data_IF_378983237355
#
_entry.id   IF_378983237355
#
_cell.length_a   1.000
_cell.length_b   1.000
_cell.length_c   1.000
_cell.angle_alpha   90.00
_cell.angle_beta   90.00
_cell.angle_gamma   90.00
#
_symmetry.space_group_name_H-M   'P 1'
#
loop_
_entity.id
_entity.type
_entity.pdbx_description
1 polymer ?
#
# COMPACT_ATOMS: atom_id res chain seq x y z
N UNK A 1 -14.16 -7.94 2.29
CA UNK A 1 -15.75 -8.31 1.63
C UNK A 1 -16.30 -9.64 2.20
N UNK A 2 -17.12 -9.97 2.22
CA UNK A 2 -17.92 -11.15 2.91
C UNK A 2 -17.82 -12.17 1.96
N UNK A 3 -16.85 -13.61 2.47
CA UNK A 3 -17.82 -14.32 1.62
C UNK A 3 -16.57 -14.99 0.43
N UNK A 4 -15.53 -15.56 0.74
CA UNK A 4 -14.79 -16.64 -0.38
C UNK A 4 -13.49 -16.42 -1.60
N UNK A 5 -13.41 -14.54 -1.04
CA UNK A 5 -11.96 -13.96 -1.11
C UNK A 5 -11.23 -13.48 0.06
N UNK A 6 -9.96 -14.18 0.13
CA UNK A 6 -8.65 -14.22 1.15
C UNK A 6 -8.34 -12.52 0.67
N UNK A 7 -8.44 -11.82 2.33
CA UNK A 7 -8.37 -10.42 2.10
C UNK A 7 -7.00 -10.56 3.10
N UNK A 8 -6.26 -9.43 3.02
CA UNK A 8 -5.09 -8.94 3.97
C UNK A 8 -6.05 -8.96 5.10
N UNK A 9 -6.99 -7.76 5.33
CA UNK A 9 -7.37 -7.27 6.40
C UNK A 9 -8.37 -8.76 7.05
N UNK A 10 -9.04 -9.54 6.11
CA UNK A 10 -9.43 -10.35 6.97
C UNK A 10 -8.45 -11.18 7.72
N UNK A 11 -7.39 -11.85 7.16
CA UNK A 11 -6.33 -12.79 7.80
C UNK A 11 -5.75 -12.23 8.87
N UNK A 12 -5.85 -10.85 8.76
CA UNK A 12 -5.31 -9.76 10.19
C UNK A 12 -6.34 -9.92 11.30
N UNK A 13 -7.42 -9.96 10.79
CA UNK A 13 -8.54 -10.09 12.17
C UNK A 13 -8.90 -11.52 12.52
N UNK A 14 -8.81 -12.23 11.61
CA UNK A 14 -8.52 -13.78 12.24
C UNK A 14 -7.16 -13.97 13.33
N UNK A 15 -6.15 -13.30 12.65
CA UNK A 15 -4.86 -13.78 13.80
C UNK A 15 -5.36 -12.82 14.73
N UNK A 16 -5.53 -11.85 14.64
CA UNK A 16 -5.95 -10.99 16.07
C UNK A 16 -6.96 -11.72 16.90
N UNK A 17 -7.75 -12.54 16.35
CA UNK A 17 -8.83 -13.11 16.67
C UNK A 17 -8.09 -14.37 17.25
N UNK A 18 -7.35 -15.28 16.98
CA UNK A 18 -6.76 -16.10 17.38
C UNK A 18 -5.62 -16.06 18.79
N UNK A 19 -5.50 -14.91 18.70
CA UNK A 19 -4.49 -14.10 19.77
C UNK A 19 -4.64 -14.00 20.76
N UNK A 20 -6.14 -13.17 20.71
CA UNK A 20 -6.43 -12.23 21.78
C UNK A 20 -8.10 -12.71 22.24
N UNK A 21 -8.73 -13.41 21.43
CA UNK A 21 -9.80 -14.34 21.22
C UNK A 21 -10.89 -12.95 21.25
N UNK A 22 -10.58 -11.75 21.00
CA UNK A 22 -11.75 -10.61 20.58
C UNK A 22 -11.40 -10.55 19.11
N UNK A 23 -13.54 -10.52 18.77
CA UNK A 23 -13.54 -9.88 17.61
C UNK A 23 -13.38 -8.45 17.24
N UNK A 24 -12.14 -8.26 16.63
CA UNK A 24 -11.26 -7.14 16.10
C UNK A 24 -11.58 -6.76 14.64
N UNK A 25 -12.51 -5.67 14.91
CA UNK A 25 -12.25 -4.78 13.30
C UNK A 25 -11.27 -3.94 13.30
N UNK A 26 -10.49 -4.46 11.99
CA UNK A 26 -9.16 -3.57 11.53
C UNK A 26 -9.76 -2.52 9.99
N UNK A 27 -8.89 -1.27 10.70
CA UNK A 27 -9.34 -0.59 9.83
C UNK A 27 -7.98 -0.12 9.51
N UNK A 28 -7.85 -0.35 7.79
CA UNK A 28 -6.28 0.58 7.20
C UNK A 28 -6.50 1.63 6.70
N UNK A 29 -5.09 2.53 6.54
CA UNK A 29 -4.85 3.37 6.41
C UNK A 29 -5.56 3.72 4.36
N UNK A 30 -5.24 2.70 3.42
CA UNK A 30 -6.25 2.56 2.65
C UNK A 30 -6.55 1.25 1.91
N UNK A 31 -7.40 0.89 0.75
CA UNK A 31 -7.47 -0.33 0.73
C UNK A 31 -6.30 -0.60 -0.95
N UNK A 32 -6.23 -1.51 -1.19
CA UNK A 32 -4.85 -1.74 -2.14
C UNK A 32 -5.98 -3.01 -3.02
N UNK A 33 -5.52 -2.96 -4.34
CA UNK A 33 -5.82 -4.05 -5.35
C UNK A 33 -5.40 -4.98 -5.20
N UNK A 34 -6.52 -5.52 -5.73
CA UNK A 34 -5.45 -7.56 -6.02
C UNK A 34 -4.19 -7.36 -6.49
N UNK A 35 -3.38 -7.79 -6.17
CA UNK A 35 -2.10 -7.87 -6.54
C UNK A 35 -1.59 -6.88 -6.33
N UNK A 36 -1.58 -5.89 -5.63
CA UNK A 36 -0.94 -4.87 -5.34
C UNK A 36 -0.11 -5.27 -3.74
N UNK A 37 1.27 -4.98 -3.81
CA UNK A 37 1.80 -5.05 -2.66
C UNK A 37 2.31 -4.15 -1.55
N UNK A 38 2.62 -3.71 -0.67
CA UNK A 38 2.56 -2.81 0.55
C UNK A 38 3.69 -3.66 1.36
N UNK A 39 5.10 -2.46 1.56
CA UNK A 39 6.06 -2.57 2.50
C UNK A 39 5.28 -1.98 4.02
N UNK A 40 4.82 -1.45 4.09
CA UNK A 40 4.49 -0.52 5.53
C UNK A 40 2.61 0.29 5.04
N UNK A 41 2.12 -0.93 4.65
CA UNK A 41 0.51 -0.19 5.25
C UNK A 41 0.02 -0.22 6.75
N UNK A 42 -0.29 0.69 7.22
CA UNK A 42 -0.61 1.34 8.66
C UNK A 42 -2.56 0.86 8.62
N UNK A 43 -2.32 0.24 10.14
CA UNK A 43 -4.05 -0.48 10.41
C UNK A 43 -3.99 0.37 12.01
N UNK A 44 -5.25 0.60 12.05
CA UNK A 44 -5.30 0.51 13.77
C UNK A 44 -6.20 -0.25 13.89
N UNK A 45 -6.87 -0.41 15.66
CA UNK A 45 -7.93 -1.15 16.01
C UNK A 45 -7.82 -1.29 17.56
N UNK A 46 -8.67 -1.22 17.68
CA UNK A 46 -8.84 -1.21 19.44
C UNK A 46 -8.84 -2.65 20.20
N UNK A 47 -8.53 -3.27 21.52
CA UNK A 47 -8.26 -4.22 21.74
C UNK A 47 -8.20 -3.83 23.39
N UNK A 48 -8.89 -5.01 24.44
CA UNK A 48 -8.86 -5.09 25.92
C UNK A 48 -7.61 -5.72 26.43
N UNK A 49 -6.54 -6.34 25.55
CA UNK A 49 -5.86 -7.45 25.65
C UNK A 49 -4.37 -7.16 26.26
N UNK A 50 -4.00 -7.46 27.37
CA UNK A 50 -2.87 -7.34 27.84
C UNK A 50 -1.86 -7.38 26.99
N UNK A 51 -1.50 -7.96 26.38
CA UNK A 51 -0.42 -8.10 25.85
C UNK A 51 0.64 -6.82 25.67
N UNK A 52 1.88 -7.13 26.44
CA UNK A 52 2.43 -5.89 25.89
C UNK A 52 2.72 -5.47 24.44
N UNK A 53 2.37 -4.37 23.90
CA UNK A 53 2.71 -3.85 22.43
C UNK A 53 3.60 -3.77 22.00
N UNK A 54 5.13 -4.13 22.08
CA UNK A 54 6.23 -5.07 21.89
C UNK A 54 6.68 -6.03 21.68
N UNK A 55 5.22 -6.67 21.92
CA UNK A 55 5.14 -8.00 21.92
C UNK A 55 3.89 -8.23 20.62
N UNK A 56 3.12 -7.51 20.26
CA UNK A 56 2.33 -7.56 19.56
C UNK A 56 2.56 -8.44 17.68
N UNK A 57 3.70 -7.71 17.40
CA UNK A 57 4.51 -8.06 15.92
C UNK A 57 4.83 -9.50 16.15
N UNK A 58 5.55 -10.13 17.20
CA UNK A 58 5.88 -11.26 17.18
C UNK A 58 5.02 -12.52 17.60
N UNK A 59 4.16 -11.90 18.02
CA UNK A 59 3.00 -13.02 18.31
C UNK A 59 1.94 -12.65 17.47
N UNK A 60 1.35 -11.75 16.40
CA UNK A 60 1.09 -12.20 15.62
C UNK A 60 1.37 -12.71 14.31
N UNK A 61 2.86 -12.45 14.27
CA UNK A 61 3.52 -13.37 13.12
C UNK A 61 3.63 -14.62 13.10
N UNK A 62 3.54 -15.28 14.11
CA UNK A 62 2.96 -16.65 14.54
C UNK A 62 1.93 -17.44 14.28
N UNK A 63 1.08 -16.13 14.00
CA UNK A 63 -0.59 -16.56 13.40
C UNK A 63 -0.66 -16.28 11.59
N UNK A 64 0.36 -15.28 11.23
CA UNK A 64 0.23 -14.69 9.66
C UNK A 64 0.47 -15.84 8.55
N UNK A 65 0.17 -16.12 7.86
CA UNK A 65 0.97 -16.56 6.34
C UNK A 65 1.51 -16.25 6.28
N UNK A 66 3.16 -16.75 5.15
CA UNK A 66 4.33 -16.14 4.86
C UNK A 66 3.92 -14.92 4.33
N UNK A 67 3.23 -14.68 3.45
CA UNK A 67 2.67 -13.42 2.29
C UNK A 67 2.30 -12.26 3.67
N UNK A 68 2.28 -12.40 4.44
CA UNK A 68 1.58 -11.45 5.59
C UNK A 68 2.83 -11.11 6.79
N UNK A 69 3.33 -9.98 6.85
CA UNK A 69 3.90 -9.73 8.49
C UNK A 69 3.72 -8.01 8.81
N UNK A 70 3.12 -8.62 10.18
CA UNK A 70 3.79 -7.48 11.20
C UNK A 70 4.43 -7.06 11.40
N UNK A 71 5.05 -5.29 11.21
CA UNK A 71 6.55 -5.50 10.98
C UNK A 71 6.41 -4.40 12.93
N UNK A 72 5.53 -3.34 13.07
CA UNK A 72 5.49 -2.56 14.28
C UNK A 72 4.19 -2.68 14.57
N UNK A 73 4.31 -2.52 16.37
CA UNK A 73 3.31 -2.29 16.73
C UNK A 73 2.97 -0.63 17.99
N UNK A 74 2.19 -0.26 18.42
CA UNK A 74 2.43 1.42 18.39
C UNK A 74 0.90 1.17 19.55
N UNK A 75 1.30 1.92 21.11
CA UNK A 75 -0.23 2.37 21.07
C UNK A 75 -0.24 3.76 20.62
N UNK A 76 -1.27 3.81 20.34
CA UNK A 76 -1.66 5.85 19.67
C UNK A 76 -3.21 6.10 21.11
N UNK A 77 -3.57 7.32 20.69
CA UNK A 77 -4.33 8.02 21.18
C UNK A 77 -5.85 7.24 20.53
N UNK A 78 -7.15 7.29 21.36
CA UNK A 78 -8.10 6.44 21.16
C UNK A 78 -8.74 7.65 19.98
N UNK A 79 -8.12 8.84 19.78
CA UNK A 79 -8.66 10.06 18.62
C UNK A 79 -7.95 9.50 17.08
N UNK A 80 -6.85 8.63 16.98
CA UNK A 80 -5.93 8.07 15.78
C UNK A 80 -6.96 7.35 14.85
N UNK A 81 -6.82 7.69 13.93
CA UNK A 81 -7.21 7.06 13.17
C UNK A 81 -6.50 6.53 11.20
N UNK A 82 -5.97 5.89 11.35
CA UNK A 82 -5.14 5.24 10.12
C UNK A 82 -5.35 5.90 8.77
N UNK A 83 -6.76 6.04 8.46
CA UNK A 83 -6.93 6.68 6.98
C UNK A 83 -6.86 8.15 7.05
N UNK A 84 -7.91 8.73 8.39
CA UNK A 84 -8.14 10.14 8.17
C UNK A 84 -6.61 10.83 8.53
N UNK A 85 -6.01 10.28 9.43
CA UNK A 85 -4.53 10.95 9.98
C UNK A 85 -3.27 10.52 8.97
N UNK A 86 -3.36 9.75 7.90
CA UNK A 86 -2.88 9.90 6.97
C UNK A 86 -2.40 11.09 6.10
N UNK A 87 -0.62 11.55 6.26
CA UNK A 87 -0.59 12.84 5.80
C UNK A 87 0.16 12.74 4.40
N UNK A 88 0.71 12.20 3.99
CA UNK A 88 1.11 11.01 2.86
C UNK A 88 1.28 9.77 2.51
N UNK A 89 0.60 9.15 1.49
CA UNK A 89 0.91 8.01 0.58
C UNK A 89 2.60 7.93 -0.19
N UNK A 90 3.27 7.01 -0.45
CA UNK A 90 4.28 6.53 -1.39
C UNK A 90 3.65 5.50 -1.96
N UNK A 91 3.66 5.72 -3.06
CA UNK A 91 3.66 4.69 -4.26
C UNK A 91 5.03 4.59 -4.81
N UNK A 92 5.21 2.55 -5.16
CA UNK A 92 6.19 2.71 -6.09
C UNK A 92 5.94 1.91 -7.06
N UNK A 93 6.11 2.33 -8.51
CA UNK A 93 5.65 0.76 -9.38
C UNK A 93 6.74 0.53 -10.07
N UNK A 94 7.37 -0.29 -10.37
CA UNK A 94 8.59 -1.00 -10.77
C UNK A 94 8.41 -1.50 -12.17
N UNK A 95 8.88 -1.27 -13.20
CA UNK A 95 9.37 -1.88 -14.98
C UNK A 95 10.30 -2.56 -14.97
N UNK A 96 10.31 -3.42 -15.29
CA UNK A 96 11.81 -4.07 -15.57
C UNK A 96 11.90 -3.63 -17.43
N UNK A 97 12.88 -3.07 -17.89
CA UNK A 97 12.85 -3.19 -19.31
C UNK A 97 14.07 -3.46 -19.80
N UNK A 98 13.28 -4.92 -20.82
CA UNK A 98 14.31 -5.60 -20.84
C UNK A 98 13.46 -6.33 -22.25
N UNK A 99 14.34 -6.90 -23.20
CA UNK A 99 14.07 -7.85 -24.22
C UNK A 99 13.48 -9.24 -23.71
N UNK A 100 14.16 -9.68 -22.37
CA UNK A 100 14.10 -11.02 -21.80
C UNK A 100 12.92 -10.76 -20.46
N UNK A 101 11.92 -11.59 -20.51
CA UNK A 101 11.58 -11.48 -19.21
C UNK A 101 11.79 -11.77 -17.97
N UNK A 102 11.16 -11.59 -16.76
CA UNK A 102 11.96 -11.92 -15.39
C UNK A 102 10.74 -12.63 -14.56
N UNK A 103 11.10 -13.83 -14.52
CA UNK A 103 9.96 -15.04 -14.29
C UNK A 103 10.07 -15.03 -12.76
N UNK A 104 10.40 -14.40 -11.84
CA UNK A 104 11.05 -14.63 -10.57
C UNK A 104 10.08 -13.20 -10.35
N UNK A 105 10.47 -12.36 -10.52
CA UNK A 105 9.72 -10.38 -10.18
C UNK A 105 8.66 -10.73 -11.03
N UNK A 106 7.97 -11.99 -11.98
CA UNK A 106 6.61 -11.34 -12.38
C UNK A 106 5.32 -11.24 -11.98
N UNK A 107 5.24 -11.13 -10.39
CA UNK A 107 4.13 -10.51 -9.64
C UNK A 107 4.87 -9.66 -8.73
N UNK A 108 5.62 -8.90 -9.37
CA UNK A 108 6.20 -7.83 -8.53
C UNK A 108 6.29 -6.17 -9.55
N UNK A 109 6.67 -6.56 -10.75
CA UNK A 109 7.23 -5.85 -11.75
C UNK A 109 6.05 -6.04 -13.13
N UNK A 110 6.32 -4.70 -13.89
CA UNK A 110 5.50 -4.79 -15.21
C UNK A 110 6.50 -5.31 -15.73
N UNK A 111 6.68 -6.19 -16.80
CA UNK A 111 7.51 -6.66 -17.83
C UNK A 111 7.24 -5.89 -19.04
N UNK A 112 8.09 -4.60 -19.79
CA UNK A 112 8.25 -3.51 -20.90
C UNK A 112 9.32 -4.10 -21.41
N UNK A 113 9.30 -4.84 -23.19
CA UNK A 113 10.49 -5.19 -23.70
C UNK A 113 10.96 -3.84 -24.72
N UNK A 114 10.11 -2.94 -24.97
CA UNK A 114 10.56 -2.29 -26.09
C UNK A 114 11.47 -0.50 -24.90
N UNK A 115 12.40 -0.30 -26.04
CA UNK A 115 12.80 1.36 -25.17
C UNK A 115 12.02 2.20 -24.82
N UNK A 116 12.57 2.84 -23.71
CA UNK A 116 11.66 3.47 -23.36
C UNK A 116 12.36 4.78 -23.13
N UNK A 117 11.76 5.95 -23.71
CA UNK A 117 12.36 7.25 -23.60
C UNK A 117 12.36 8.47 -21.85
N UNK A 118 13.55 7.75 -21.14
CA UNK A 118 13.30 8.66 -19.68
C UNK A 118 13.03 9.68 -19.34
N UNK A 119 13.72 10.50 -20.64
CA UNK A 119 13.97 11.73 -20.12
C UNK A 119 12.42 12.65 -20.13
N UNK A 120 11.73 12.33 -21.68
CA UNK A 120 10.32 12.38 -21.74
C UNK A 120 9.27 11.69 -20.86
N UNK A 121 9.78 10.84 -20.28
CA UNK A 121 8.51 10.49 -19.14
C UNK A 121 9.20 11.12 -17.89
N UNK A 122 10.17 11.34 -17.54
CA UNK A 122 10.63 12.67 -16.34
C UNK A 122 9.94 13.89 -16.65
N UNK A 123 10.20 14.65 -18.03
CA UNK A 123 9.31 15.69 -17.84
C UNK A 123 8.30 15.87 -17.78
N UNK A 124 7.58 14.52 -18.34
CA UNK A 124 6.33 14.58 -18.23
C UNK A 124 5.55 14.43 -16.68
N UNK A 125 6.10 13.45 -15.80
CA UNK A 125 5.75 13.47 -14.30
C UNK A 125 6.06 14.50 -14.00
N UNK A 126 6.78 15.85 -14.01
CA UNK A 126 6.89 16.96 -13.58
C UNK A 126 5.59 17.78 -13.61
N UNK A 127 4.35 17.33 -14.84
CA UNK A 127 2.93 17.65 -14.78
C UNK A 127 2.59 17.55 -13.62
N UNK A 128 2.33 16.41 -12.73
CA UNK A 128 1.29 15.80 -12.21
C UNK A 128 1.69 16.30 -11.00
N UNK A 129 3.05 17.28 -10.31
CA UNK A 129 3.53 17.75 -9.34
C UNK A 129 2.56 19.15 -9.07
N UNK A 130 1.86 19.25 -7.55
CA UNK A 130 1.28 20.01 -7.38
C UNK A 130 -0.17 19.15 -6.90
N UNK A 131 -1.03 20.83 -7.15
CA UNK A 131 -2.23 20.44 -6.31
C UNK A 131 -3.19 20.24 -7.95
N UNK A 132 -3.97 19.16 -8.56
CA UNK A 132 -4.33 18.95 -9.73
C UNK A 132 -5.99 18.17 -9.32
N UNK A 133 -6.99 18.35 -10.24
CA UNK A 133 -8.15 17.56 -10.31
C UNK A 133 -7.53 15.97 -11.45
N UNK A 134 -7.72 15.16 -10.50
CA UNK A 134 -7.41 13.63 -11.05
C UNK A 134 -8.89 13.08 -11.69
N UNK A 135 -9.60 13.68 -11.71
CA UNK A 135 -11.17 12.94 -12.08
C UNK A 135 -10.88 12.37 -13.56
N UNK A 136 -10.28 12.29 -14.58
CA UNK A 136 -9.89 11.78 -15.59
C UNK A 136 -9.05 10.59 -15.04
N UNK A 137 -8.36 9.85 -14.16
CA UNK A 137 -7.89 9.03 -13.59
C UNK A 137 -9.08 8.33 -12.61
N UNK A 138 -10.36 8.42 -12.40
CA UNK A 138 -11.05 7.90 -11.22
C UNK A 138 -11.57 7.25 -12.06
N UNK A 139 -12.05 5.83 -11.24
CA UNK A 139 -12.64 4.88 -11.57
C UNK A 139 -14.60 5.07 -11.61
N UNK A 140 -15.24 4.81 -13.18
CA UNK A 140 -16.16 4.92 -12.83
C UNK A 140 -17.13 4.38 -11.65
N UNK A 141 -17.79 5.22 -10.41
CA UNK A 141 -18.63 4.48 -9.67
C UNK A 141 -17.72 4.85 -8.21
N UNK A 142 -16.48 5.16 -8.54
CA UNK A 142 -15.33 5.53 -7.44
C UNK A 142 -16.09 6.70 -6.03
N UNK A 143 -16.16 6.03 -4.62
CA UNK A 143 -17.14 6.64 -3.23
C UNK A 143 -16.00 8.04 -2.79
N UNK A 144 -15.17 8.75 -3.50
CA UNK A 144 -14.40 9.14 -3.20
C UNK A 144 -15.02 10.49 -3.52
N UNK A 145 -15.09 11.24 -2.05
CA UNK A 145 -15.65 12.95 -2.11
C UNK A 145 -14.87 13.90 -2.98
N UNK A 146 -13.62 13.86 -3.24
CA UNK A 146 -12.95 14.80 -3.63
C UNK A 146 -12.07 13.99 -4.54
N UNK A 147 -11.65 14.54 -5.87
CA UNK A 147 -10.87 13.78 -7.46
C UNK A 147 -9.66 14.60 -6.41
N UNK A 148 -9.27 15.75 -6.52
CA UNK A 148 -8.31 16.96 -5.79
C UNK A 148 -7.78 16.37 -5.51
N UNK A 149 -6.02 16.17 -5.33
CA UNK A 149 -4.96 16.01 -4.77
C UNK A 149 -3.89 16.36 -5.05
N UNK A 150 -3.24 16.65 -3.62
CA UNK A 150 -1.68 17.25 -4.57
C UNK A 150 -0.62 15.94 -4.08
N UNK A 151 -0.19 16.12 -5.10
CA UNK A 151 1.48 15.03 -5.81
C UNK A 151 2.17 16.28 -5.20
N UNK A 152 3.10 15.50 -4.56
CA UNK A 152 4.38 16.20 -3.48
C UNK A 152 6.12 15.93 -4.83
N UNK A 153 5.66 14.14 -4.85
CA UNK A 153 6.74 14.88 -5.72
C UNK A 153 6.49 13.34 -6.86
N UNK A 154 6.86 13.08 -7.93
CA UNK A 154 6.77 12.27 -8.47
C UNK A 154 8.63 12.08 -9.66
N UNK A 155 9.19 11.03 -9.20
CA UNK A 155 10.48 10.41 -9.63
C UNK A 155 10.29 9.32 -10.54
N UNK A 156 11.58 9.32 -11.48
CA UNK A 156 11.44 8.28 -12.20
C UNK A 156 12.78 7.93 -11.79
N UNK A 157 13.66 6.40 -11.50
CA UNK A 157 14.61 6.26 -11.52
C UNK A 157 15.28 5.00 -11.95
N UNK A 158 16.31 4.71 -12.82
CA UNK A 158 16.68 3.63 -13.59
C UNK A 158 18.02 3.30 -13.06
N UNK A 159 18.28 1.96 -12.87
CA UNK A 159 19.27 1.14 -12.65
C UNK A 159 19.29 -0.24 -13.04
N UNK A 160 19.87 -0.38 -14.26
CA UNK A 160 20.48 -1.68 -15.10
C UNK A 160 18.67 -1.28 -15.94
N UNK A 161 18.33 -2.68 -15.71
CA UNK A 161 16.75 -2.74 -16.42
C UNK A 161 15.76 -2.62 -15.85
N UNK A 162 15.65 -1.86 -14.31
CA UNK A 162 15.15 -1.75 -13.41
C UNK A 162 14.45 -0.49 -14.05
N UNK A 163 13.24 0.16 -14.16
CA UNK A 163 12.85 1.51 -13.63
C UNK A 163 11.52 1.75 -12.04
N UNK A 164 11.69 2.53 -11.62
CA UNK A 164 10.93 2.72 -10.55
C UNK A 164 10.83 3.92 -10.92
N UNK A 165 8.94 4.28 -10.63
CA UNK A 165 7.92 5.39 -10.73
C UNK A 165 7.61 5.61 -9.13
N UNK A 166 8.16 6.88 -9.15
CA UNK A 166 8.06 6.97 -7.00
C UNK A 166 7.36 8.25 -7.06
N UNK A 167 6.03 8.06 -6.49
CA UNK A 167 4.99 9.03 -6.41
C UNK A 167 4.89 9.63 -5.28
N UNK A 168 4.22 10.35 -4.17
CA UNK A 168 4.26 10.79 -2.98
C UNK A 168 3.25 11.71 -3.23
N UNK A 169 1.81 11.26 -2.25
CA UNK A 169 0.65 12.02 -2.53
C UNK A 169 -0.01 12.21 -1.74
N UNK A 170 -0.81 12.97 -1.43
CA UNK A 170 -2.17 13.16 -0.14
C UNK A 170 -2.95 11.68 -1.06
N UNK A 171 -4.26 11.59 0.15
CA UNK A 171 -4.82 10.58 -0.08
C UNK A 171 -4.66 9.27 -0.46
#
# INVERSE_FOLDING_TARGET
QPGRVRTVQGVLEEALFKLTGEKITVVGAGRTDSGVHALGQVVHFETSSTIPVDRFPAALNGHLPSDLAVLEAAAVNASFHARYDALKKKYCYLVFNSRKPVAIWRHHCYHFPAPLDLSAMKECAQVFIGEHDFTAFSAVGSSVKSTVRHVFSMDIEKKGEWISFISIADG
#
